data_IF_432796283524
#
_entry.id   IF_432796283524
#
_cell.length_a   1.000
_cell.length_b   1.000
_cell.length_c   1.000
_cell.angle_alpha   90.00
_cell.angle_beta   90.00
_cell.angle_gamma   90.00
#
_symmetry.space_group_name_H-M   'P 1'
#
loop_
_entity.id
_entity.type
_entity.pdbx_description
1 polymer ?
#
# COMPACT_ATOMS: atom_id res chain seq x y z
N UNK A 1 22.72 17.02 13.29
CA UNK A 1 22.73 18.22 13.04
C UNK A 1 23.18 17.43 12.04
N UNK A 2 23.92 16.21 11.54
CA UNK A 2 25.17 15.59 10.44
C UNK A 2 23.98 15.06 8.72
N UNK A 3 23.27 14.91 9.24
CA UNK A 3 22.06 13.67 8.17
C UNK A 3 21.47 14.71 7.29
N UNK A 4 21.14 15.96 7.59
CA UNK A 4 20.22 16.91 7.16
C UNK A 4 20.90 16.92 5.50
N UNK A 5 22.29 17.39 5.49
CA UNK A 5 22.82 17.72 4.50
C UNK A 5 23.25 16.38 3.42
N UNK A 6 22.71 15.28 3.83
CA UNK A 6 22.53 14.50 2.74
C UNK A 6 21.61 14.17 1.92
N UNK A 7 20.46 14.78 2.54
CA UNK A 7 19.24 14.64 1.78
C UNK A 7 18.73 15.65 0.51
N UNK A 8 19.73 16.48 1.11
CA UNK A 8 19.33 18.09 0.48
C UNK A 8 19.55 18.00 -0.97
N UNK A 9 20.59 17.10 -1.03
CA UNK A 9 20.99 16.73 -2.47
C UNK A 9 20.39 15.45 -3.20
N UNK A 10 19.62 14.72 -2.62
CA UNK A 10 19.36 13.28 -2.96
C UNK A 10 17.63 13.76 -3.46
N UNK A 11 17.59 13.69 -4.96
CA UNK A 11 16.36 13.91 -5.78
C UNK A 11 15.68 12.44 -5.99
N UNK A 12 14.36 12.64 -6.30
CA UNK A 12 13.49 11.27 -6.10
C UNK A 12 13.38 11.45 -7.84
N UNK A 13 13.12 10.27 -8.66
CA UNK A 13 12.71 9.89 -9.61
C UNK A 13 12.13 8.95 -9.90
N UNK A 14 10.43 9.41 -10.65
CA UNK A 14 9.49 8.72 -11.16
C UNK A 14 9.61 8.36 -12.32
N UNK A 15 8.90 7.53 -12.87
CA UNK A 15 8.26 7.27 -14.67
C UNK A 15 8.19 8.92 -14.86
N UNK A 16 9.27 9.06 -16.05
CA UNK A 16 8.58 10.25 -17.02
C UNK A 16 9.28 11.37 -16.28
N UNK A 17 10.27 11.08 -15.47
CA UNK A 17 10.85 12.27 -14.92
C UNK A 17 11.83 12.20 -15.23
N UNK A 18 12.90 13.86 -16.10
CA UNK A 18 13.86 14.26 -16.87
C UNK A 18 14.97 14.02 -15.34
N UNK A 19 16.22 13.43 -16.11
CA UNK A 19 17.54 13.80 -14.93
C UNK A 19 17.63 15.17 -14.45
N UNK A 20 17.72 15.87 -13.68
CA UNK A 20 18.24 17.00 -13.32
C UNK A 20 19.37 17.32 -13.07
N UNK A 21 20.62 17.72 -13.40
CA UNK A 21 22.22 17.76 -13.22
C UNK A 21 22.36 18.17 -11.44
N UNK A 22 23.63 17.84 -10.98
CA UNK A 22 23.75 18.42 -9.57
C UNK A 22 23.14 17.40 -8.59
N UNK A 23 22.61 16.49 -8.54
CA UNK A 23 22.76 15.65 -7.53
C UNK A 23 23.84 14.59 -7.13
N UNK A 24 24.27 14.57 -5.52
CA UNK A 24 25.00 13.73 -5.39
C UNK A 24 24.36 12.20 -5.26
N UNK A 25 22.61 11.98 -5.19
CA UNK A 25 22.64 10.87 -5.27
C UNK A 25 20.94 10.73 -5.84
N UNK A 26 20.04 9.61 -5.58
CA UNK A 26 18.94 9.63 -6.78
C UNK A 26 18.45 8.13 -6.14
N UNK A 27 17.41 8.53 -5.54
CA UNK A 27 15.82 7.48 -5.88
C UNK A 27 15.06 6.62 -6.90
N UNK A 28 15.09 5.70 -7.50
CA UNK A 28 14.09 5.78 -8.34
C UNK A 28 13.08 4.82 -8.02
N UNK A 29 12.02 5.21 -8.17
CA UNK A 29 10.94 4.58 -7.99
C UNK A 29 10.42 3.88 -9.43
N UNK A 30 10.09 2.83 -9.73
CA UNK A 30 9.46 2.01 -10.53
C UNK A 30 9.43 1.14 -10.73
N UNK A 31 8.42 0.48 -12.07
CA UNK A 31 8.17 -1.12 -11.73
C UNK A 31 9.28 -1.72 -12.24
N UNK A 32 9.59 -3.02 -11.54
CA UNK A 32 10.23 -4.05 -12.32
C UNK A 32 10.95 -4.15 -13.62
N UNK A 33 9.35 -4.11 -14.52
CA UNK A 33 9.17 -4.27 -15.87
C UNK A 33 9.79 -3.45 -16.43
N UNK A 34 10.20 -2.12 -16.67
CA UNK A 34 10.77 -0.76 -17.12
C UNK A 34 12.39 -1.31 -16.90
N UNK A 35 13.00 -1.57 -16.39
CA UNK A 35 14.07 -2.16 -16.16
C UNK A 35 14.70 -3.74 -17.18
N UNK A 36 13.73 -4.41 -17.73
CA UNK A 36 13.93 -5.12 -18.11
C UNK A 36 13.99 -4.88 -19.37
N UNK A 37 15.29 -6.47 -19.87
CA UNK A 37 15.86 -5.44 -21.41
C UNK A 37 14.56 -6.00 -22.43
N UNK A 38 14.30 -5.02 -23.19
CA UNK A 38 13.28 -4.83 -24.46
C UNK A 38 14.39 -5.95 -25.40
N UNK A 39 13.69 -7.09 -26.16
CA UNK A 39 14.29 -7.74 -27.03
C UNK A 39 14.37 -6.42 -28.51
N UNK A 40 15.25 -6.11 -28.99
CA UNK A 40 15.65 -5.23 -30.41
C UNK A 40 14.07 -5.88 -31.03
N UNK A 41 13.25 -4.31 -31.24
CA UNK A 41 12.08 -5.02 -32.63
C UNK A 41 12.85 -5.41 -33.80
N UNK A 42 12.37 -6.53 -33.72
CA UNK A 42 12.39 -7.15 -35.20
C UNK A 42 12.69 -5.87 -36.75
N UNK A 43 13.86 -5.95 -37.15
CA UNK A 43 14.35 -5.15 -38.46
C UNK A 43 13.19 -5.05 -39.06
N UNK A 44 12.91 -3.27 -39.74
CA UNK A 44 12.00 -3.40 -40.24
C UNK A 44 12.21 -3.50 -41.97
N UNK A 45 13.35 -4.53 -42.42
CA UNK A 45 13.40 -4.74 -43.49
C UNK A 45 13.60 -6.84 -43.57
N UNK A 46 12.38 -6.96 -44.22
CA UNK A 46 12.67 -8.37 -44.47
C UNK A 46 13.79 -9.27 -45.27
N UNK A 47 14.28 -10.11 -44.97
CA UNK A 47 15.05 -11.05 -45.61
C UNK A 47 16.25 -10.51 -46.12
N UNK A 48 16.90 -11.11 -47.68
CA UNK A 48 18.23 -11.24 -48.18
C UNK A 48 18.79 -10.10 -47.88
N UNK A 49 18.24 -8.83 -48.15
CA UNK A 49 18.42 -7.50 -47.96
C UNK A 49 19.51 -6.78 -47.05
N UNK A 50 19.11 -7.34 -45.90
CA UNK A 50 19.58 -7.25 -44.35
C UNK A 50 21.01 -7.71 -44.29
N UNK A 51 21.41 -8.65 -45.13
CA UNK A 51 22.52 -9.55 -45.48
C UNK A 51 23.71 -8.78 -45.85
N UNK A 52 23.29 -7.79 -46.92
CA UNK A 52 24.03 -7.30 -48.09
C UNK A 52 24.46 -6.10 -47.40
N UNK A 53 23.37 -5.27 -47.01
CA UNK A 53 23.91 -3.61 -46.22
C UNK A 53 24.18 -3.74 -45.10
N UNK A 54 24.32 -4.73 -44.21
CA UNK A 54 24.95 -4.37 -43.01
C UNK A 54 23.37 -4.32 -42.06
N UNK A 55 23.27 -4.36 -40.79
CA UNK A 55 23.03 -4.18 -39.90
C UNK A 55 22.54 -2.61 -40.18
N UNK A 56 21.72 -1.66 -40.43
CA UNK A 56 21.04 -0.44 -40.29
C UNK A 56 21.97 0.22 -38.90
N UNK A 57 22.47 1.55 -39.48
CA UNK A 57 22.75 2.36 -38.70
C UNK A 57 21.87 2.06 -37.14
N UNK A 58 22.29 1.75 -36.27
CA UNK A 58 21.48 1.68 -34.94
C UNK A 58 20.97 3.41 -34.59
N UNK A 59 19.69 3.55 -33.96
CA UNK A 59 19.69 5.07 -34.16
C UNK A 59 20.24 5.68 -33.34
N UNK A 60 21.06 6.98 -34.16
CA UNK A 60 22.25 8.06 -33.28
C UNK A 60 21.46 8.32 -32.53
N UNK A 61 22.56 8.25 -31.43
CA UNK A 61 21.78 9.33 -29.46
C UNK A 61 21.50 10.32 -30.41
N UNK A 62 20.10 10.45 -30.05
CA UNK A 62 19.20 12.00 -29.99
C UNK A 62 18.03 11.79 -30.74
N UNK A 63 17.65 10.41 -31.01
CA UNK A 63 15.61 10.98 -31.99
C UNK A 63 14.98 9.30 -31.43
N UNK A 64 14.41 10.78 -30.64
CA UNK A 64 13.02 10.00 -29.65
C UNK A 64 12.38 8.49 -30.57
N UNK A 65 12.60 7.51 -30.46
CA UNK A 65 10.96 6.36 -30.64
C UNK A 65 10.60 5.94 -29.10
N UNK A 66 10.14 7.40 -28.57
CA UNK A 66 9.31 7.07 -27.67
C UNK A 66 9.34 6.38 -26.51
N UNK A 67 10.07 7.15 -25.35
CA UNK A 67 10.00 7.13 -23.92
C UNK A 67 9.96 5.84 -23.29
N UNK A 68 11.07 5.04 -23.76
CA UNK A 68 11.65 4.16 -22.49
C UNK A 68 12.58 5.15 -21.80
N UNK A 69 12.03 5.14 -20.69
CA UNK A 69 13.32 5.91 -19.45
C UNK A 69 14.30 4.72 -18.83
N UNK A 70 15.61 4.94 -19.81
CA UNK A 70 16.70 4.01 -19.44
C UNK A 70 17.18 5.10 -18.23
N UNK A 71 16.28 4.15 -16.70
CA UNK A 71 16.60 4.18 -15.59
C UNK A 71 17.75 3.30 -15.08
N UNK A 72 17.78 2.00 -16.22
CA UNK A 72 18.95 1.23 -15.65
C UNK A 72 20.59 2.01 -16.34
N UNK A 73 20.47 2.69 -17.42
CA UNK A 73 21.50 3.94 -17.71
C UNK A 73 21.57 4.71 -16.71
N UNK A 74 20.85 5.05 -16.55
CA UNK A 74 21.15 6.46 -15.81
C UNK A 74 21.70 5.79 -13.87
N UNK A 75 21.29 5.18 -13.77
CA UNK A 75 21.81 4.42 -12.53
C UNK A 75 23.49 3.66 -12.44
N UNK A 76 23.13 3.20 -13.67
CA UNK A 76 25.32 2.99 -14.30
C UNK A 76 25.82 3.79 -14.21
N UNK A 77 25.66 5.08 -14.92
CA UNK A 77 26.20 6.40 -15.01
C UNK A 77 26.14 7.43 -13.39
N UNK A 78 25.91 6.92 -12.36
CA UNK A 78 26.10 7.28 -11.20
C UNK A 78 27.44 6.90 -10.40
N UNK A 79 28.04 7.81 -9.57
CA UNK A 79 28.94 7.43 -8.80
C UNK A 79 27.96 6.75 -7.53
N UNK A 80 29.48 5.85 -6.67
CA UNK A 80 28.37 5.44 -5.56
C UNK A 80 27.96 4.14 -5.72
N UNK A 81 27.78 3.35 -4.30
CA UNK A 81 27.33 1.87 -4.58
C UNK A 81 25.86 2.11 -4.28
N UNK A 82 25.07 1.18 -5.26
CA UNK A 82 23.55 0.74 -4.94
C UNK A 82 22.90 -0.04 -4.24
N UNK A 83 21.51 0.61 -4.05
CA UNK A 83 21.02 -0.44 -3.05
C UNK A 83 19.73 -0.80 -3.77
N UNK A 84 19.16 -1.70 -3.40
CA UNK A 84 18.01 -2.43 -4.20
C UNK A 84 16.67 -2.28 -3.14
N UNK A 85 15.88 -2.01 -3.25
CA UNK A 85 14.79 -1.95 -2.60
C UNK A 85 13.36 -2.81 -3.16
N UNK A 86 13.24 -3.64 -2.94
CA UNK A 86 11.73 -4.54 -3.54
C UNK A 86 10.65 -4.44 -2.33
N UNK A 87 9.48 -3.89 -2.85
CA UNK A 87 8.41 -4.13 -2.55
C UNK A 87 7.81 -5.02 -3.02
N UNK A 88 6.65 -5.45 -1.92
CA UNK A 88 6.32 -7.08 -2.93
C UNK A 88 7.09 -7.95 -2.99
N UNK A 89 7.81 -8.17 -2.58
CA UNK A 89 8.98 -8.95 -2.68
C UNK A 89 8.69 -10.89 -3.18
N UNK A 90 7.51 -11.04 -2.57
CA UNK A 90 7.24 -12.58 -3.04
C UNK A 90 6.91 -12.83 -4.07
N UNK A 91 6.36 -11.99 -5.14
CA UNK A 91 6.73 -11.68 -6.76
C UNK A 91 7.79 -12.22 -7.53
N UNK A 92 8.60 -11.63 -6.95
CA UNK A 92 10.74 -11.54 -7.41
C UNK A 92 11.44 -12.82 -6.65
N UNK A 93 10.90 -13.27 -6.11
CA UNK A 93 11.89 -14.47 -5.33
C UNK A 93 12.29 -15.49 -6.23
N UNK A 94 12.24 -15.90 -7.38
CA UNK A 94 12.57 -16.84 -7.69
C UNK A 94 13.64 -16.50 -8.35
N UNK A 95 14.80 -16.73 -8.24
CA UNK A 95 15.84 -16.72 -9.04
C UNK A 95 16.89 -16.46 -10.12
N UNK A 96 15.45 -17.28 -10.83
CA UNK A 96 15.60 -17.26 -12.79
C UNK A 96 14.91 -16.28 -13.33
N UNK A 97 14.46 -15.60 -12.23
CA UNK A 97 13.33 -14.13 -12.96
C UNK A 97 14.20 -13.64 -13.26
N UNK A 98 13.30 -12.59 -14.32
CA UNK A 98 14.25 -11.41 -15.04
C UNK A 98 14.78 -10.11 -14.18
N UNK A 99 14.49 -10.33 -13.41
CA UNK A 99 14.36 -9.22 -12.03
C UNK A 99 15.42 -9.39 -11.76
N UNK A 100 15.76 -10.73 -10.80
CA UNK A 100 16.89 -11.21 -10.72
C UNK A 100 18.56 -10.94 -11.35
N UNK A 101 17.56 -11.49 -12.97
CA UNK A 101 18.99 -11.64 -14.16
C UNK A 101 19.37 -10.08 -13.79
N UNK A 102 18.44 -8.70 -13.71
CA UNK A 102 18.62 -7.18 -14.11
C UNK A 102 19.48 -7.01 -13.15
N UNK A 103 19.29 -7.19 -11.60
CA UNK A 103 20.26 -7.06 -10.68
C UNK A 103 21.50 -7.57 -10.58
N UNK A 104 21.55 -9.01 -11.59
CA UNK A 104 22.95 -9.68 -11.76
C UNK A 104 23.54 -8.83 -12.49
N UNK A 105 23.29 -8.16 -13.45
CA UNK A 105 23.29 -6.94 -14.85
C UNK A 105 24.44 -6.02 -14.03
N UNK A 106 23.55 -5.34 -13.48
CA UNK A 106 23.39 -4.30 -12.83
C UNK A 106 24.72 -4.31 -11.74
N UNK A 107 25.05 -5.25 -10.89
CA UNK A 107 25.90 -5.33 -9.76
C UNK A 107 27.41 -6.13 -10.68
N UNK A 108 27.58 -6.56 -12.32
CA UNK A 108 28.33 -6.93 -12.91
C UNK A 108 28.75 -5.28 -13.69
N UNK A 109 28.32 -3.95 -13.72
CA UNK A 109 28.55 -2.88 -14.35
C UNK A 109 29.00 -1.93 -13.10
N UNK A 110 28.15 -2.15 -11.52
CA UNK A 110 27.82 -1.68 -10.89
C UNK A 110 28.03 -2.02 -9.49
N UNK A 111 28.55 -2.29 -8.43
CA UNK A 111 28.61 -2.99 -7.40
C UNK A 111 27.22 -2.95 -6.62
N UNK A 112 26.21 -3.46 -6.74
CA UNK A 112 24.85 -3.47 -5.71
C UNK A 112 25.60 -3.69 -4.42
N UNK A 113 25.32 -2.71 -2.78
CA UNK A 113 25.77 -3.13 -2.03
C UNK A 113 25.09 -3.86 -0.94
N UNK A 114 23.76 -3.52 -1.14
CA UNK A 114 22.37 -4.18 -0.37
C UNK A 114 21.63 -4.61 -1.59
N UNK A 115 20.73 -5.06 -1.41
CA UNK A 115 19.16 -5.79 -1.90
C UNK A 115 18.40 -6.28 -0.66
N UNK A 116 17.40 -5.22 -0.49
CA UNK A 116 16.38 -5.69 0.61
C UNK A 116 15.12 -5.86 0.05
N UNK A 117 14.42 -7.16 0.63
CA UNK A 117 13.55 -7.21 0.68
C UNK A 117 12.26 -7.60 0.70
N UNK A 118 11.25 -6.20 0.85
CA UNK A 118 9.96 -5.81 1.74
C UNK A 118 8.73 -7.06 1.54
N UNK A 119 7.79 -8.02 2.23
CA UNK A 119 6.76 -8.46 1.16
C UNK A 119 5.75 -9.15 3.06
N UNK A 120 4.45 -8.42 2.57
CA UNK A 120 3.67 -9.06 3.80
C UNK A 120 3.40 -10.51 3.70
N UNK A 121 3.87 -11.19 2.86
CA UNK A 121 3.79 -12.85 2.20
C UNK A 121 4.89 -13.17 2.30
N UNK A 122 6.34 -13.34 2.75
CA UNK A 122 7.60 -13.88 2.37
C UNK A 122 7.71 -15.82 2.14
N UNK A 123 6.84 -15.93 2.21
CA UNK A 123 6.47 -17.64 2.03
C UNK A 123 6.53 -18.24 0.32
N UNK A 124 7.34 -19.62 0.18
CA UNK A 124 6.78 -20.32 -1.10
C UNK A 124 5.57 -20.50 -1.66
N UNK A 125 5.39 -21.19 -2.13
CA UNK A 125 3.52 -21.89 -2.75
C UNK A 125 3.55 -22.84 -1.66
N UNK A 126 5.02 -23.68 -1.34
CA UNK A 126 4.90 -24.88 -0.27
C UNK A 126 4.35 -24.26 1.11
N UNK A 127 4.37 -22.88 0.86
CA UNK A 127 3.85 -22.54 2.75
C UNK A 127 5.16 -22.03 3.38
N UNK A 128 6.50 -22.79 3.07
CA UNK A 128 7.74 -22.38 3.65
C UNK A 128 8.05 -20.99 3.48
N UNK A 129 8.87 -20.37 4.92
CA UNK A 129 9.26 -18.95 4.53
C UNK A 129 10.40 -18.51 3.58
N UNK A 130 10.84 -17.97 3.12
CA UNK A 130 11.80 -17.31 2.42
C UNK A 130 13.02 -17.79 3.51
N UNK A 131 14.23 -18.31 3.15
CA UNK A 131 15.62 -18.90 3.64
C UNK A 131 16.35 -17.40 3.98
N UNK A 132 16.24 -16.36 3.34
CA UNK A 132 16.83 -15.09 3.45
C UNK A 132 16.28 -14.25 4.77
N UNK A 133 14.66 -14.66 5.14
CA UNK A 133 14.14 -13.71 6.03
C UNK A 133 15.03 -13.60 7.28
N UNK A 134 15.33 -12.10 7.53
CA UNK A 134 15.82 -11.40 8.52
C UNK A 134 14.98 -10.91 9.67
N UNK A 135 14.19 -10.16 9.64
CA UNK A 135 12.77 -10.19 10.39
C UNK A 135 11.62 -10.59 10.39
N UNK A 136 10.45 -11.00 11.05
CA UNK A 136 9.47 -11.59 10.44
C UNK A 136 8.61 -10.37 11.69
N UNK A 137 7.54 -9.81 10.87
CA UNK A 137 6.75 -9.30 12.13
C UNK A 137 5.05 -9.49 11.85
N UNK A 138 5.07 -10.49 12.57
CA UNK A 138 3.32 -11.33 12.09
C UNK A 138 2.34 -10.54 12.35
N UNK A 139 0.90 -11.09 11.79
CA UNK A 139 -0.32 -10.15 11.37
C UNK A 139 -0.78 -10.17 12.69
N UNK A 140 -0.20 -11.63 13.60
CA UNK A 140 -0.65 -11.21 15.52
C UNK A 140 -0.16 -10.23 16.10
N UNK A 141 1.35 -9.71 16.02
CA UNK A 141 2.04 -9.48 16.87
C UNK A 141 0.98 -7.54 16.14
N UNK A 142 0.93 -7.34 14.81
CA UNK A 142 0.17 -6.31 14.45
C UNK A 142 -1.10 -5.95 15.22
N UNK A 143 -2.27 -7.31 15.51
CA UNK A 143 -2.98 -6.69 16.28
C UNK A 143 -2.96 -6.31 17.63
N UNK A 144 -2.10 -7.24 18.25
CA UNK A 144 -2.03 -6.97 19.69
C UNK A 144 -1.11 -5.41 19.81
N UNK A 145 -0.33 -5.35 18.73
CA UNK A 145 0.10 -3.75 19.08
C UNK A 145 -0.69 -2.64 18.44
N UNK A 146 -2.00 -2.75 18.30
CA UNK A 146 -2.58 -1.97 17.23
C UNK A 146 -2.57 -1.52 16.46
N UNK A 147 -1.67 -1.59 15.55
CA UNK A 147 -1.00 -0.89 14.49
C UNK A 147 -1.96 -1.30 13.14
N UNK A 148 -2.91 -2.61 13.33
CA UNK A 148 -3.91 -2.64 12.67
C UNK A 148 -5.36 -3.17 13.11
N UNK A 149 -6.25 -2.90 12.14
CA UNK A 149 -7.93 -3.56 12.90
C UNK A 149 -8.18 -4.98 13.47
N UNK A 150 -8.54 -5.15 14.50
CA UNK A 150 -8.81 -6.37 14.89
C UNK A 150 -9.95 -6.85 14.36
N UNK A 151 -9.75 -8.26 13.63
CA UNK A 151 -10.68 -9.38 12.99
C UNK A 151 -11.76 -10.02 13.18
N UNK A 152 -12.95 -9.70 13.65
CA UNK A 152 -14.32 -10.30 14.49
C UNK A 152 -14.85 -11.19 13.24
N UNK A 153 -15.29 -11.98 13.82
CA UNK A 153 -15.80 -13.75 12.75
C UNK A 153 -17.45 -13.26 12.79
N UNK A 154 -18.52 -12.93 12.17
CA UNK A 154 -19.76 -12.85 12.46
C UNK A 154 -19.70 -14.48 12.41
N UNK A 155 -20.36 -15.03 13.39
CA UNK A 155 -21.26 -16.19 13.45
C UNK A 155 -22.67 -16.17 12.70
N UNK A 156 -23.17 -16.85 11.79
CA UNK A 156 -24.20 -17.08 11.40
C UNK A 156 -24.56 -18.28 11.10
N UNK A 157 -26.40 -18.30 11.21
CA UNK A 157 -26.99 -19.89 10.87
C UNK A 157 -27.62 -19.77 9.52
N UNK A 158 -26.81 -18.71 8.39
CA UNK A 158 -27.49 -18.83 7.38
C UNK A 158 -27.33 -20.13 6.30
N UNK A 159 -28.05 -20.61 5.61
CA UNK A 159 -28.11 -21.75 5.25
C UNK A 159 -27.99 -21.33 3.53
N UNK A 160 -27.14 -21.34 2.73
CA UNK A 160 -26.92 -21.47 1.59
C UNK A 160 -28.00 -21.92 0.61
N UNK A 161 -28.29 -21.31 -0.50
CA UNK A 161 -29.77 -21.71 -1.46
C UNK A 161 -29.23 -22.35 -2.04
N UNK A 162 -29.59 -23.31 -2.95
CA UNK A 162 -28.99 -24.29 -3.88
C UNK A 162 -29.88 -23.09 -5.32
N UNK A 163 -28.73 -22.53 -5.86
CA UNK A 163 -29.16 -21.77 -7.08
C UNK A 163 -27.47 -21.37 -7.65
N UNK A 164 -27.92 -21.14 -8.80
CA UNK A 164 -27.16 -20.89 -9.93
C UNK A 164 -26.39 -19.55 -10.22
N UNK A 165 -27.52 -18.65 -9.45
CA UNK A 165 -27.12 -17.21 -9.42
C UNK A 165 -26.65 -16.78 -8.25
N UNK A 166 -25.75 -16.26 -8.01
CA UNK A 166 -24.93 -15.87 -6.66
C UNK A 166 -25.24 -15.05 -5.94
N UNK A 167 -26.20 -13.29 -6.28
CA UNK A 167 -27.47 -13.11 -5.97
C UNK A 167 -28.20 -14.30 -5.04
N UNK A 168 -28.99 -14.79 -5.57
CA UNK A 168 -30.13 -15.37 -4.72
C UNK A 168 -28.90 -16.91 -3.76
N UNK A 169 -28.30 -17.67 -4.21
CA UNK A 169 -27.56 -18.45 -3.38
C UNK A 169 -27.17 -18.07 -2.18
N UNK A 170 -26.56 -16.95 -2.27
CA UNK A 170 -25.96 -15.94 -0.94
C UNK A 170 -26.95 -14.53 -0.52
N UNK A 171 -27.84 -14.55 -0.80
CA UNK A 171 -28.64 -13.24 -0.39
C UNK A 171 -28.82 -13.29 1.12
N UNK A 172 -28.82 -14.90 1.76
CA UNK A 172 -28.29 -14.10 3.66
C UNK A 172 -27.56 -13.48 3.65
N UNK A 173 -26.26 -13.62 3.34
CA UNK A 173 -25.02 -13.20 3.87
C UNK A 173 -24.62 -11.51 3.55
N UNK A 174 -25.46 -11.57 2.32
CA UNK A 174 -25.31 -10.57 1.40
C UNK A 174 -26.17 -9.54 2.40
N UNK A 175 -27.34 -9.45 2.78
CA UNK A 175 -28.24 -8.80 3.51
C UNK A 175 -27.49 -8.79 4.90
N UNK A 176 -27.45 -9.75 5.25
CA UNK A 176 -26.57 -9.38 6.79
C UNK A 176 -25.61 -8.45 6.89
N UNK A 177 -24.50 -8.48 5.80
CA UNK A 177 -23.28 -7.63 5.19
C UNK A 177 -23.97 -5.94 5.20
N UNK A 178 -24.96 -6.12 4.63
CA UNK A 178 -25.67 -4.61 4.34
C UNK A 178 -26.40 -4.19 5.60
N UNK A 179 -26.68 -4.63 6.42
CA UNK A 179 -27.22 -4.68 7.84
C UNK A 179 -26.40 -4.19 8.80
N UNK A 180 -25.32 -4.92 8.88
CA UNK A 180 -23.94 -4.54 10.09
C UNK A 180 -23.08 -3.50 8.93
N UNK A 181 -23.16 -3.06 7.68
CA UNK A 181 -22.63 -2.01 7.21
C UNK A 181 -23.40 -0.57 7.41
N UNK A 182 -24.60 -0.55 7.37
CA UNK A 182 -25.40 0.19 8.00
C UNK A 182 -25.27 0.65 9.91
N UNK A 183 -25.54 -0.05 10.75
CA UNK A 183 -24.76 -0.02 11.70
C UNK A 183 -23.62 1.05 11.72
N UNK A 184 -22.71 0.02 11.23
CA UNK A 184 -21.14 0.80 11.24
C UNK A 184 -21.54 2.35 10.98
N UNK A 185 -22.39 2.97 9.41
CA UNK A 185 -22.72 3.61 9.03
C UNK A 185 -23.12 4.53 10.06
N UNK A 186 -24.04 3.78 10.61
CA UNK A 186 -25.10 5.44 11.96
C UNK A 186 -24.17 5.49 13.24
N UNK A 187 -23.31 4.49 13.36
CA UNK A 187 -22.08 4.68 14.57
C UNK A 187 -20.68 5.62 13.90
N UNK A 188 -20.66 5.73 12.79
CA UNK A 188 -19.06 6.60 12.73
C UNK A 188 -20.20 7.65 11.89
N UNK A 189 -20.96 8.06 11.40
CA UNK A 189 -21.84 9.53 11.16
C UNK A 189 -21.35 10.32 12.45
N UNK A 190 -21.13 10.33 13.49
CA UNK A 190 -20.78 11.65 14.56
C UNK A 190 -18.96 11.69 14.62
N UNK A 191 -18.12 10.83 13.76
CA UNK A 191 -17.06 10.84 13.87
C UNK A 191 -15.97 11.25 12.46
N UNK A 192 -17.24 11.77 11.41
CA UNK A 192 -17.29 12.19 10.02
C UNK A 192 -16.37 11.10 9.18
N UNK A 193 -16.56 10.16 9.78
CA UNK A 193 -16.19 8.58 8.72
C UNK A 193 -17.12 7.97 7.91
N UNK A 194 -16.63 7.74 6.97
CA UNK A 194 -17.94 6.32 6.04
C UNK A 194 -17.24 5.37 6.22
N UNK A 195 -17.98 3.68 6.55
CA UNK A 195 -17.77 2.41 6.41
C UNK A 195 -17.64 2.34 4.79
N UNK A 196 -17.03 1.12 4.47
CA UNK A 196 -17.14 0.53 2.92
C UNK A 196 -17.68 -0.73 3.51
N UNK A 197 -18.64 -1.46 2.52
CA UNK A 197 -18.65 -2.87 2.28
C UNK A 197 -18.48 -3.71 1.18
N UNK A 198 -17.15 -4.72 1.33
CA UNK A 198 -16.68 -5.49 0.44
C UNK A 198 -17.06 -7.11 0.89
N UNK A 199 -17.25 -7.18 -0.46
CA UNK A 199 -17.35 -8.49 -0.68
C UNK A 199 -17.24 -9.38 -1.93
N UNK A 200 -16.76 -10.44 -1.46
CA UNK A 200 -15.47 -11.46 -2.29
C UNK A 200 -16.45 -12.64 -3.20
N UNK A 201 -15.81 -12.57 -4.20
CA UNK A 201 -16.58 -13.20 -4.95
C UNK A 201 -15.90 -14.30 -6.13
N UNK A 202 -16.18 -15.13 -6.95
CA UNK A 202 -15.82 -16.36 -7.44
C UNK A 202 -15.17 -15.97 -9.02
N UNK A 203 -16.07 -15.52 -9.44
CA UNK A 203 -15.94 -15.05 -10.97
C UNK A 203 -16.18 -13.72 -11.26
N UNK A 204 -16.01 -12.59 -12.16
CA UNK A 204 -16.47 -11.74 -12.90
C UNK A 204 -17.96 -11.67 -12.94
N UNK A 205 -18.69 -12.75 -13.35
CA UNK A 205 -19.91 -12.94 -13.41
C UNK A 205 -20.89 -12.87 -12.38
N UNK A 206 -20.02 -13.54 -11.19
CA UNK A 206 -21.01 -13.50 -9.90
C UNK A 206 -21.01 -12.09 -8.56
N UNK A 207 -19.75 -11.42 -9.22
CA UNK A 207 -19.40 -10.17 -8.82
C UNK A 207 -20.09 -9.12 -9.33
N UNK A 208 -20.61 -9.39 -11.36
CA UNK A 208 -21.22 -8.60 -11.72
C UNK A 208 -23.07 -9.16 -11.32
N UNK A 209 -23.27 -9.72 -11.09
CA UNK A 209 -25.01 -10.34 -10.71
C UNK A 209 -24.82 -9.81 -9.17
N UNK A 210 -24.35 -9.99 -7.84
CA UNK A 210 -24.17 -8.82 -6.79
C UNK A 210 -24.49 -7.62 -6.85
N UNK A 211 -23.10 -7.07 -7.38
CA UNK A 211 -22.58 -5.66 -7.75
C UNK A 211 -24.64 -5.17 -8.34
N UNK A 212 -25.15 -5.68 -9.38
CA UNK A 212 -26.35 -5.54 -9.97
C UNK A 212 -27.46 -5.34 -8.87
N UNK A 213 -27.35 -6.81 -8.24
CA UNK A 213 -28.71 -6.93 -7.10
C UNK A 213 -28.38 -5.75 -5.90
N UNK A 214 -27.52 -5.49 -5.52
CA UNK A 214 -27.09 -4.35 -4.30
C UNK A 214 -28.00 -3.23 -4.85
N UNK A 215 -27.41 -2.56 -5.96
CA UNK A 215 -27.98 -1.85 -6.58
C UNK A 215 -29.51 -1.53 -6.91
N UNK A 216 -30.20 -2.45 -7.34
CA UNK A 216 -31.26 -3.10 -7.10
C UNK A 216 -32.21 -3.05 -6.14
N UNK A 217 -32.05 -3.65 -5.40
CA UNK A 217 -32.30 -4.19 -3.84
C UNK A 217 -32.31 -2.75 -3.04
N UNK A 218 -31.18 -2.16 -2.98
CA UNK A 218 -31.09 -1.08 -2.12
C UNK A 218 -30.56 0.01 -2.77
N UNK A 219 -31.43 0.45 -3.77
CA UNK A 219 -30.65 2.00 -4.74
C UNK A 219 -30.19 3.16 -3.81
N UNK A 220 -30.74 3.56 -2.68
CA UNK A 220 -30.34 4.46 -1.94
C UNK A 220 -29.24 4.40 -1.01
N UNK A 221 -29.01 2.89 -1.10
CA UNK A 221 -27.30 2.96 -0.28
C UNK A 221 -26.43 2.76 -1.22
N UNK A 222 -26.84 1.99 -2.37
CA UNK A 222 -25.52 1.08 -3.23
C UNK A 222 -26.17 1.60 -5.12
N UNK A 223 -27.07 2.11 -5.47
CA UNK A 223 -27.38 2.40 -6.57
C UNK A 223 -26.51 3.64 -6.86
N UNK A 224 -26.41 3.44 -8.56
CA UNK A 224 -25.52 4.78 -9.30
C UNK A 224 -24.22 4.23 -9.14
N UNK A 225 -23.18 5.68 -8.66
CA UNK A 225 -22.14 5.17 -8.52
C UNK A 225 -21.31 5.13 -7.07
N UNK A 226 -22.58 4.36 -6.28
CA UNK A 226 -22.10 3.96 -4.94
C UNK A 226 -21.53 2.47 -4.91
N UNK A 227 -21.93 1.63 -5.91
CA UNK A 227 -21.09 0.15 -5.67
C UNK A 227 -20.55 0.32 -6.83
N UNK A 228 -18.56 -0.53 -6.41
CA UNK A 228 -17.42 -0.56 -7.74
C UNK A 228 -17.38 -2.04 -7.53
N UNK A 229 -17.38 -2.66 -8.91
CA UNK A 229 -17.13 -3.93 -9.49
C UNK A 229 -16.11 -3.90 -9.74
N UNK A 230 -15.01 -4.77 -8.84
CA UNK A 230 -13.44 -4.66 -9.56
C UNK A 230 -13.31 -6.45 -10.20
N UNK A 231 -12.89 -5.89 -11.82
CA UNK A 231 -12.66 -7.18 -12.33
C UNK A 231 -10.90 -7.55 -12.59
N UNK A 232 -10.24 -8.05 -11.86
CA UNK A 232 -8.55 -8.62 -12.09
C UNK A 232 -8.99 -9.64 -13.32
N UNK A 233 -8.40 -9.15 -15.02
CA UNK A 233 -8.35 -10.65 -15.88
C UNK A 233 -6.91 -10.92 -15.66
N UNK A 234 -6.73 -12.30 -15.07
CA UNK A 234 -5.42 -13.11 -15.79
C UNK A 234 -5.51 -12.63 -17.12
N UNK A 235 -3.96 -12.04 -17.68
CA UNK A 235 -3.50 -12.33 -18.92
C UNK A 235 -3.69 -13.85 -19.04
N UNK A 236 -4.64 -14.43 -19.48
CA UNK A 236 -4.37 -16.01 -19.89
C UNK A 236 -5.59 -16.88 -20.34
N UNK A 237 -6.80 -16.05 -21.20
CA UNK A 237 -7.47 -16.80 -22.16
C UNK A 237 -8.37 -15.60 -22.22
N UNK A 238 -8.41 -15.70 -23.70
CA UNK A 238 -9.54 -15.26 -24.56
C UNK A 238 -10.42 -13.94 -24.08
N UNK A 239 -10.17 -13.02 -23.87
CA UNK A 239 -10.89 -12.25 -23.39
C UNK A 239 -11.48 -10.61 -24.31
N UNK A 240 -13.28 -10.26 -24.18
CA UNK A 240 -13.50 -9.16 -24.18
C UNK A 240 -12.82 -8.20 -23.66
N UNK A 241 -12.13 -6.97 -24.55
CA UNK A 241 -11.52 -5.92 -24.41
C UNK A 241 -11.95 -5.04 -23.09
N UNK A 242 -11.73 -5.07 -21.92
CA UNK A 242 -11.60 -4.24 -21.20
C UNK A 242 -10.57 -2.76 -21.26
N UNK A 243 -11.18 -2.21 -21.66
CA UNK A 243 -9.67 -1.05 -22.31
C UNK A 243 -9.01 -0.56 -20.62
N UNK A 244 -7.95 -0.22 -21.28
CA UNK A 244 -7.26 0.35 -20.08
C UNK A 244 -7.65 1.48 -19.11
N UNK A 245 -8.30 2.11 -19.66
CA UNK A 245 -9.13 3.41 -19.57
C UNK A 245 -10.04 3.03 -18.18
N UNK A 246 -10.86 1.97 -18.14
CA UNK A 246 -11.81 1.48 -17.12
C UNK A 246 -10.95 1.29 -16.43
N UNK A 247 -9.98 0.04 -16.20
CA UNK A 247 -8.95 -0.57 -14.85
C UNK A 247 -8.54 1.28 -14.69
N UNK A 248 -8.20 1.80 -15.12
CA UNK A 248 -7.92 3.46 -14.91
C UNK A 248 -8.57 3.85 -13.25
N UNK A 249 -9.94 3.80 -13.95
CA UNK A 249 -10.97 4.81 -13.66
C UNK A 249 -11.21 4.03 -12.40
N UNK A 250 -11.05 2.51 -12.64
CA UNK A 250 -11.44 1.49 -11.48
C UNK A 250 -9.99 1.78 -10.04
N UNK A 251 -9.27 1.97 -10.54
CA UNK A 251 -7.98 2.01 -9.78
C UNK A 251 -8.00 3.14 -9.37
N UNK A 252 -8.11 4.40 -9.68
CA UNK A 252 -8.30 5.84 -9.19
C UNK A 252 -9.58 5.94 -7.90
N UNK A 253 -10.92 5.09 -8.56
CA UNK A 253 -12.46 5.05 -7.72
C UNK A 253 -11.67 4.24 -5.86
N UNK A 254 -10.86 3.19 -6.53
CA UNK A 254 -10.48 2.20 -5.50
C UNK A 254 -9.16 3.16 -4.54
N UNK A 255 -8.74 4.12 -4.80
CA UNK A 255 -7.77 4.95 -4.28
C UNK A 255 -8.74 6.01 -3.55
N UNK A 256 -9.90 6.81 -4.09
CA UNK A 256 -10.62 7.45 -3.59
C UNK A 256 -11.23 7.48 -2.55
N UNK A 257 -11.67 5.95 -2.48
CA UNK A 257 -12.87 5.62 -2.35
C UNK A 257 -12.67 5.77 -0.08
N UNK A 258 -11.61 6.20 0.35
CA UNK A 258 -11.24 6.65 1.60
C UNK A 258 -11.79 7.86 2.12
N UNK A 259 -12.04 8.43 0.85
CA UNK A 259 -12.79 9.78 0.53
C UNK A 259 -13.52 9.84 1.54
N UNK A 260 -14.16 10.94 2.68
CA UNK A 260 -15.67 10.99 2.72
C UNK A 260 -16.70 11.32 2.07
N UNK A 261 -15.61 12.14 0.74
CA UNK A 261 -16.68 12.50 -0.21
C UNK A 261 -16.98 11.75 -1.65
N UNK A 262 -15.98 10.73 -1.52
CA UNK A 262 -16.73 9.52 -2.38
C UNK A 262 -17.82 9.04 -2.43
N UNK A 263 -18.70 8.58 -3.71
CA UNK A 263 -19.58 8.02 -3.32
C UNK A 263 -19.98 6.60 -2.61
N UNK A 264 -18.69 5.65 -3.27
CA UNK A 264 -18.05 5.00 -2.91
C UNK A 264 -18.95 3.98 -1.69
N UNK A 265 -19.44 3.05 -1.44
CA UNK A 265 -20.16 2.46 -0.43
C UNK A 265 -20.02 0.86 -0.41
N UNK A 266 -19.61 0.57 -1.56
CA UNK A 266 -19.80 -0.93 -1.54
C UNK A 266 -18.61 -1.02 -2.68
N UNK A 267 -18.32 -2.46 -2.44
CA UNK A 267 -16.77 -2.89 -3.41
C UNK A 267 -17.38 -4.26 -3.67
N UNK A 268 -17.12 -4.67 -4.88
CA UNK A 268 -17.57 -6.25 -4.90
C UNK A 268 -16.33 -6.83 -6.24
N UNK A 269 -15.76 -7.61 -5.78
CA UNK A 269 -14.29 -7.94 -6.47
C UNK A 269 -14.24 -9.65 -5.79
N UNK A 270 -13.88 -10.27 -7.55
CA UNK A 270 -13.29 -11.59 -7.40
C UNK A 270 -12.35 -11.61 -6.98
N UNK A 271 -11.21 -10.72 -7.45
CA UNK A 271 -9.84 -10.85 -6.40
C UNK A 271 -9.27 -9.78 -5.68
N UNK A 272 -8.27 -10.39 -5.00
CA UNK A 272 -6.93 -9.31 -4.21
C UNK A 272 -7.11 -8.43 -5.55
N UNK A 273 -7.29 -7.10 -5.48
CA UNK A 273 -6.48 -6.01 -6.26
C UNK A 273 -5.13 -6.32 -6.12
N UNK A 274 -4.08 -6.50 -6.90
CA UNK A 274 -2.82 -6.62 -6.74
C UNK A 274 -1.95 -5.33 -6.75
N UNK A 275 -2.53 -4.70 -6.97
CA UNK A 275 -2.05 -3.51 -7.27
C UNK A 275 -3.17 -2.15 -6.79
N UNK A 276 -2.99 -0.86 -6.03
CA UNK A 276 -3.61 -0.19 -5.78
C UNK A 276 -4.95 0.00 -4.95
N UNK A 277 -5.42 -1.44 -4.24
CA UNK A 277 -6.32 -1.34 -3.34
C UNK A 277 -5.62 -1.52 -1.74
N UNK A 278 -6.19 0.05 -1.00
CA UNK A 278 -5.77 0.14 0.19
C UNK A 278 -6.73 0.92 0.66
N UNK A 279 -7.55 0.31 1.19
CA UNK A 279 -9.00 0.83 1.80
C UNK A 279 -9.04 0.54 3.41
N UNK A 280 -8.71 1.55 3.99
CA UNK A 280 -8.62 1.87 5.43
C UNK A 280 -10.05 2.51 5.71
N UNK A 281 -11.56 2.42 4.94
CA UNK A 281 -12.92 2.69 5.54
C UNK A 281 -13.26 0.81 5.61
N UNK A 282 -12.38 -0.21 4.66
CA UNK A 282 -13.31 -1.11 4.84
C UNK A 282 -13.38 -1.49 6.39
N UNK A 283 -14.94 -1.80 6.67
CA UNK A 283 -15.01 -2.41 7.93
C UNK A 283 -16.08 -3.54 8.13
N UNK A 284 -16.81 -3.94 7.01
CA UNK A 284 -17.78 -5.30 6.94
C UNK A 284 -16.99 -5.93 5.28
N UNK A 285 -16.57 -7.16 5.43
CA UNK A 285 -16.06 -8.32 4.36
C UNK A 285 -17.20 -9.53 4.60
N UNK A 286 -17.45 -9.18 3.40
CA UNK A 286 -18.21 -10.56 2.82
C UNK A 286 -17.51 -11.37 2.11
N UNK A 287 -17.20 -12.72 2.73
CA UNK A 287 -16.63 -13.25 1.82
C UNK A 287 -16.92 -14.82 1.83
N UNK A 288 -17.98 -14.73 0.30
CA UNK A 288 -18.36 -15.82 -0.63
C UNK A 288 -18.03 -16.36 -1.19
N UNK A 289 -16.37 -16.81 -1.27
CA UNK A 289 -15.40 -17.40 -2.18
C UNK A 289 -14.99 -18.89 -1.34
N UNK A 290 -15.15 -19.88 -2.03
CA UNK A 290 -15.01 -21.39 -1.66
C UNK A 290 -13.23 -21.51 -2.27
N UNK A 291 -12.61 -21.10 -0.91
CA UNK A 291 -11.26 -21.26 -1.00
C UNK A 291 -10.96 -22.75 -1.65
N UNK A 292 -10.85 -22.96 -3.03
CA UNK A 292 -10.11 -24.56 -3.19
C UNK A 292 -8.70 -24.26 -3.03
N UNK A 293 -7.95 -25.22 -2.47
CA UNK A 293 -6.31 -25.43 -2.24
C UNK A 293 -5.27 -25.06 -3.53
N UNK A 294 -6.15 -24.86 -4.95
CA UNK A 294 -5.07 -24.45 -5.42
C UNK A 294 -4.79 -22.97 -6.24
N UNK A 295 -5.92 -22.57 -5.76
CA UNK A 295 -5.33 -20.70 -5.67
C UNK A 295 -4.65 -20.16 -4.41
N UNK A 296 -3.24 -19.93 -4.41
CA UNK A 296 -1.99 -19.81 -3.50
C UNK A 296 -2.29 -18.47 -3.11
N UNK A 297 -3.27 -18.04 -2.68
CA UNK A 297 -4.12 -16.41 -1.99
C UNK A 297 -3.28 -16.83 -1.09
N UNK A 298 -2.69 -16.22 -0.04
CA UNK A 298 -2.26 -16.41 1.28
C UNK A 298 -3.59 -15.50 1.84
N UNK A 299 -3.87 -15.89 3.48
CA UNK A 299 -4.97 -15.39 4.04
C UNK A 299 -4.94 -13.67 4.61
N UNK A 300 -3.57 -13.43 4.23
CA UNK A 300 -3.22 -12.10 4.66
C UNK A 300 -3.49 -11.16 3.69
N UNK A 301 -3.13 -11.98 2.74
CA UNK A 301 -3.47 -10.91 1.16
C UNK A 301 -5.06 -10.71 1.03
N UNK A 302 -5.68 -11.70 1.51
CA UNK A 302 -7.39 -12.05 1.51
C UNK A 302 -7.96 -10.76 2.18
N UNK A 303 -7.72 -10.16 3.50
CA UNK A 303 -8.39 -9.77 4.51
C UNK A 303 -7.10 -8.61 4.90
N UNK A 304 -5.88 -8.60 4.64
CA UNK A 304 -4.90 -7.29 5.29
C UNK A 304 -4.67 -6.13 4.39
N UNK A 305 -5.48 -5.95 3.40
CA UNK A 305 -5.62 -4.80 2.54
C UNK A 305 -6.93 -4.00 3.62
N UNK A 306 -8.02 -4.77 4.13
CA UNK A 306 -9.08 -4.29 4.94
C UNK A 306 -8.35 -3.79 5.98
N UNK A 307 -7.43 -4.71 7.06
CA UNK A 307 -6.69 -4.43 8.07
C UNK A 307 -6.21 -3.26 8.54
N UNK A 308 -5.93 -2.06 7.74
CA UNK A 308 -5.31 -0.33 7.55
C UNK A 308 -6.47 -0.24 8.85
N UNK A 309 -5.94 0.50 9.74
CA UNK A 309 -6.63 1.52 10.61
C UNK A 309 -7.29 2.77 9.57
N UNK A 310 -8.65 3.21 10.31
CA UNK A 310 -9.34 4.24 9.83
C UNK A 310 -8.89 5.72 10.14
N UNK A 311 -8.25 5.45 11.58
CA UNK A 311 -8.00 6.31 12.67
C UNK A 311 -6.41 6.34 12.83
N UNK A 312 -5.39 6.69 12.23
CA UNK A 312 -4.11 7.06 11.96
C UNK A 312 -4.07 7.91 13.39
N UNK A 313 -4.20 9.18 13.86
CA UNK A 313 -4.39 9.48 15.43
C UNK A 313 -4.60 9.49 16.25
N UNK A 314 -5.35 8.22 16.52
CA UNK A 314 -6.09 8.04 17.57
C UNK A 314 -4.64 7.09 18.72
N UNK A 315 -4.62 7.96 19.68
CA UNK A 315 -3.99 7.74 20.98
C UNK A 315 -4.67 6.06 21.10
N UNK A 316 -3.01 5.09 21.30
CA UNK A 316 -3.51 3.61 21.35
C UNK A 316 -4.89 3.17 22.60
N UNK A 317 -5.12 4.41 23.45
CA UNK A 317 -6.20 4.08 24.54
C UNK A 317 -7.40 4.06 24.19
N UNK A 318 -7.73 4.84 23.57
CA UNK A 318 -9.51 5.04 23.19
C UNK A 318 -10.52 3.98 22.62
N UNK A 319 -10.19 3.44 21.29
CA UNK A 319 -11.03 2.62 20.82
C UNK A 319 -10.16 1.18 19.91
N UNK A 320 -10.32 0.41 19.90
CA UNK A 320 -9.99 -1.04 19.34
C UNK A 320 -10.59 -0.84 17.73
N UNK A 321 -10.33 -0.22 17.09
CA UNK A 321 -10.85 -0.59 15.20
C UNK A 321 -10.95 -1.97 15.22
N UNK A 322 -12.17 -2.41 14.65
CA UNK A 322 -12.37 -4.13 14.00
C UNK A 322 -12.78 -4.10 12.95
N UNK A 323 -12.86 -5.03 12.36
CA UNK A 323 -13.00 -5.25 10.82
C UNK A 323 -14.09 -6.38 11.11
N UNK A 324 -15.31 -6.44 10.50
CA UNK A 324 -16.46 -7.60 10.58
C UNK A 324 -16.53 -8.57 9.64
N UNK A 325 -15.84 -9.89 9.90
CA UNK A 325 -15.87 -10.57 9.25
C UNK A 325 -16.73 -11.87 8.81
N UNK A 326 -18.11 -11.88 7.47
CA UNK A 326 -18.79 -12.84 7.56
C UNK A 326 -19.05 -13.43 6.43
N UNK A 327 -19.50 -14.55 6.05
CA UNK A 327 -19.36 -15.43 4.99
C UNK A 327 -19.61 -17.05 5.06
N UNK A 328 -19.52 -17.67 4.20
CA UNK A 328 -19.77 -19.08 4.05
C UNK A 328 -19.22 -19.47 4.56
N UNK A 329 -19.15 -21.09 4.95
CA UNK A 329 -18.90 -22.13 5.46
C UNK A 329 -17.20 -22.28 5.03
N UNK A 330 -17.35 -22.55 4.20
CA UNK A 330 -15.80 -22.25 3.27
C UNK A 330 -14.59 -20.98 3.53
N UNK A 331 -15.34 -19.60 3.29
CA UNK A 331 -14.47 -19.04 4.07
C UNK A 331 -14.00 -18.85 5.56
N UNK A 332 -14.99 -18.82 6.28
CA UNK A 332 -15.27 -18.80 7.55
C UNK A 332 -14.14 -19.93 8.16
N UNK A 333 -13.56 -21.39 7.33
CA UNK A 333 -12.58 -22.40 7.84
C UNK A 333 -11.48 -21.82 7.58
N UNK A 334 -11.11 -21.36 6.34
CA UNK A 334 -9.93 -20.20 5.57
C UNK A 334 -9.93 -19.37 6.85
N UNK A 335 -10.57 -18.87 8.00
CA UNK A 335 -10.10 -17.87 8.75
C UNK A 335 -9.56 -18.34 9.51
N UNK A 336 -10.49 -19.86 10.00
CA UNK A 336 -9.53 -20.90 11.11
C UNK A 336 -8.45 -21.27 10.95
N UNK A 337 -7.73 -21.27 9.33
CA UNK A 337 -6.85 -22.02 9.36
C UNK A 337 -6.08 -20.57 9.56
N UNK A 338 -6.04 -19.09 9.38
CA UNK A 338 -5.16 -17.80 9.16
C UNK A 338 -5.16 -18.16 11.09
N UNK A 339 -6.32 -18.73 11.73
CA UNK A 339 -6.01 -18.34 12.91
C UNK A 339 -5.02 -19.52 13.75
N UNK A 340 -4.70 -20.32 12.99
CA UNK A 340 -4.07 -21.27 13.59
C UNK A 340 -2.29 -20.97 12.93
N UNK A 341 -2.16 -20.77 11.61
CA UNK A 341 -0.79 -20.08 11.55
C UNK A 341 -0.28 -18.89 12.18
N UNK A 342 -1.31 -18.01 12.68
CA UNK A 342 -1.16 -17.23 13.85
C UNK A 342 -1.15 -17.30 15.25
N UNK A 343 -1.56 -18.35 15.87
CA UNK A 343 -1.82 -18.82 17.16
C UNK A 343 -2.68 -17.31 17.55
N UNK A 344 -3.42 -17.03 16.90
CA UNK A 344 -4.32 -15.90 17.56
C UNK A 344 -6.07 -16.14 16.97
N UNK A 345 -6.39 -16.61 18.56
CA UNK A 345 -8.15 -16.64 18.07
C UNK A 345 -8.81 -15.23 17.82
N UNK A 346 -9.76 -15.44 16.82
CA UNK A 346 -10.25 -13.64 16.70
C UNK A 346 -11.83 -14.11 17.35
N UNK A 347 -12.23 -12.69 18.22
CA UNK A 347 -13.28 -12.65 18.73
C UNK A 347 -14.33 -13.03 17.52
N UNK A 348 -16.03 -13.98 17.94
CA UNK A 348 -16.78 -13.95 17.73
C UNK A 348 -18.03 -12.93 17.97
N UNK A 349 -19.22 -12.31 17.03
CA UNK A 349 -20.47 -11.91 17.08
C UNK A 349 -21.74 -12.98 16.70
N UNK A 350 -22.30 -12.99 17.17
CA UNK A 350 -23.99 -13.57 16.61
C UNK A 350 -24.50 -12.19 15.71
N UNK A 351 -24.61 -12.39 14.53
CA UNK A 351 -25.30 -11.69 13.22
C UNK A 351 -26.87 -11.43 13.69
N UNK A 352 -27.04 -10.57 13.95
CA UNK A 352 -28.51 -9.87 14.30
C UNK A 352 -28.80 -10.20 15.26
N UNK A 353 -28.18 -10.79 16.45
CA UNK A 353 -28.43 -10.61 17.81
C UNK A 353 -27.24 -9.22 18.70
N UNK A 354 -26.39 -9.24 17.89
CA UNK A 354 -25.15 -8.44 18.35
C UNK A 354 -25.18 -7.21 18.03
N UNK A 355 -25.87 -6.42 18.29
CA UNK A 355 -25.66 -4.56 17.85
C UNK A 355 -24.57 -4.39 18.12
N UNK A 356 -23.74 -3.68 17.08
CA UNK A 356 -22.45 -2.88 16.83
C UNK A 356 -22.43 -1.23 17.64
N UNK A 357 -21.53 -1.44 18.60
CA UNK A 357 -21.70 0.10 19.42
C UNK A 357 -19.57 0.55 19.02
N UNK A 358 -19.98 1.37 18.70
CA UNK A 358 -18.36 2.62 18.69
C UNK A 358 -19.29 3.12 20.37
N UNK A 359 -17.79 2.84 21.19
CA UNK A 359 -18.27 4.02 22.12
C UNK A 359 -17.07 5.20 22.05
N UNK A 360 -18.13 5.70 21.99
CA UNK A 360 -17.57 7.70 21.44
C UNK A 360 -17.17 8.46 23.29
N UNK A 361 -16.01 8.85 23.19
CA UNK A 361 -16.23 9.69 24.65
C UNK A 361 -15.87 11.26 24.20
N UNK A 362 -16.83 11.92 24.17
CA UNK A 362 -16.75 13.20 24.15
C UNK A 362 -16.99 14.30 25.45
N UNK A 363 -16.57 15.54 24.98
CA UNK A 363 -16.37 16.63 26.22
C UNK A 363 -17.95 16.89 26.55
N UNK A 364 -18.21 16.73 27.44
CA UNK A 364 -19.81 17.10 27.77
C UNK A 364 -19.33 19.12 27.70
N UNK A 365 -20.99 19.52 26.74
CA UNK A 365 -20.89 20.60 26.29
C UNK A 365 -21.61 21.68 28.04
N UNK A 366 -22.14 21.08 28.53
CA UNK A 366 -22.66 21.65 29.93
C UNK A 366 -21.55 21.72 31.12
N UNK A 367 -20.41 20.99 30.88
CA UNK A 367 -19.62 21.13 31.64
C UNK A 367 -18.33 22.31 31.75
N UNK A 368 -18.65 22.68 30.05
CA UNK A 368 -17.41 24.34 29.60
C UNK A 368 -17.04 24.80 30.90
N UNK A 369 -18.40 25.34 31.60
CA UNK A 369 -17.85 25.97 32.67
C UNK A 369 -16.94 25.66 34.01
N UNK A 370 -17.04 24.51 33.70
CA UNK A 370 -16.03 23.16 35.19
C UNK A 370 -14.43 23.26 34.06
N UNK A 371 -14.37 23.50 33.46
CA UNK A 371 -12.79 23.32 32.60
C UNK A 371 -12.06 24.19 33.25
N UNK A 372 -10.95 23.74 33.84
CA UNK A 372 -10.13 24.53 34.78
C UNK A 372 -8.71 24.64 33.56
N UNK A 373 -8.52 26.34 33.21
CA UNK A 373 -7.61 26.34 32.54
C UNK A 373 -6.31 26.42 33.24
N UNK A 374 -5.40 25.12 32.30
CA UNK A 374 -3.92 24.92 32.55
C UNK A 374 -3.45 26.14 32.52
N UNK A 375 -2.88 26.67 33.45
CA UNK A 375 -1.79 27.99 33.36
C UNK A 375 -0.78 27.83 32.26
N UNK A 376 0.00 28.42 31.07
CA UNK A 376 0.51 28.40 30.65
C UNK A 376 2.07 28.63 31.58
N UNK A 377 2.89 27.76 31.81
CA UNK A 377 4.05 27.80 32.28
C UNK A 377 4.94 29.18 31.45
N UNK A 378 4.84 29.98 32.03
CA UNK A 378 6.07 30.34 31.48
C UNK A 378 7.68 30.12 31.59
N UNK A 379 8.66 29.41 30.54
CA UNK A 379 9.49 28.34 30.80
C UNK A 379 10.61 29.16 32.05
N UNK A 380 11.00 28.55 32.82
CA UNK A 380 11.57 29.17 34.20
C UNK A 380 13.29 29.38 33.57
N UNK A 381 13.60 29.27 32.00
CA UNK A 381 15.18 29.42 31.44
C UNK A 381 14.60 30.53 30.47
N UNK A 382 14.58 32.09 30.14
CA UNK A 382 14.70 32.23 28.85
C UNK A 382 15.64 32.94 28.31
N UNK A 383 16.01 31.94 27.41
CA UNK A 383 17.45 32.38 26.59
C UNK A 383 17.50 33.94 26.14
N UNK A 384 17.66 34.52 26.84
CA UNK A 384 17.43 36.46 27.05
C UNK A 384 18.10 37.08 25.48
N UNK A 385 19.05 36.18 25.01
CA UNK A 385 19.65 36.64 23.38
C UNK A 385 19.94 35.37 22.87
N UNK A 386 19.93 35.63 21.10
CA UNK A 386 20.59 34.69 20.43
C UNK A 386 22.06 34.89 20.64
N UNK A 387 22.66 33.13 20.45
CA UNK A 387 23.71 32.72 20.38
C UNK A 387 24.58 34.38 19.40
N UNK A 388 23.81 34.33 18.37
CA UNK A 388 24.02 35.04 17.01
C UNK A 388 24.24 36.80 17.13
N UNK A 389 23.18 36.93 18.67
CA UNK A 389 23.85 38.69 19.13
C UNK A 389 24.69 38.83 19.66
N UNK A 390 25.13 37.61 20.57
CA UNK A 390 25.96 38.02 21.28
C UNK A 390 27.33 37.70 20.35
N UNK A 391 27.48 36.98 19.30
CA UNK A 391 28.67 37.50 18.59
C UNK A 391 28.86 38.45 17.58
N UNK A 392 27.69 38.93 17.13
CA UNK A 392 27.29 40.66 16.40
C UNK A 392 28.08 41.88 17.70
N UNK A 393 27.98 41.34 19.38
CA UNK A 393 28.55 42.73 20.24
C UNK A 393 29.91 42.67 20.30
N UNK A 394 30.47 41.40 19.81
CA UNK A 394 32.29 40.98 20.37
C UNK A 394 32.98 42.43 18.96
N UNK A 395 33.19 43.31 20.17
CA UNK A 395 34.10 44.25 19.61
C UNK A 395 35.48 43.79 19.68
N UNK A 396 35.83 43.31 18.16
CA UNK A 396 36.92 42.19 18.20
C UNK A 396 38.35 43.32 18.22
N UNK A 397 37.94 44.66 18.20
CA UNK A 397 38.78 45.71 17.94
C UNK A 397 39.56 46.12 19.55
N UNK A 398 38.76 45.69 20.68
CA UNK A 398 39.36 45.65 22.00
C UNK A 398 40.18 44.46 22.22
N UNK A 399 40.28 43.68 21.62
CA UNK A 399 41.11 42.48 22.10
C UNK A 399 42.92 43.16 21.97
N UNK A 400 43.45 42.66 23.24
CA UNK A 400 45.20 43.42 23.05
C UNK A 400 45.61 42.48 21.58
N UNK A 401 46.85 43.30 21.37
CA UNK A 401 47.31 42.35 20.36
C UNK A 401 48.68 41.86 21.35
N UNK A 402 48.06 40.43 20.69
CA UNK A 402 49.11 39.44 21.00
C UNK A 402 50.10 39.33 20.30
N UNK A 403 51.75 40.02 21.07
CA UNK A 403 52.69 39.84 20.15
C UNK A 403 53.23 38.23 20.04
N UNK A 404 53.24 38.09 18.83
CA UNK A 404 53.87 37.27 18.05
C UNK A 404 55.28 37.49 17.90
N UNK A 405 56.59 37.19 18.67
CA UNK A 405 57.93 37.40 18.67
C UNK A 405 58.25 36.23 17.62
N UNK A 406 58.55 37.24 16.39
CA UNK A 406 59.17 35.97 15.02
C UNK A 406 60.50 36.27 15.79
N UNK A 407 61.13 34.89 16.12
CA UNK A 407 62.28 34.62 16.19
C UNK A 407 62.99 34.21 14.43
N UNK A 408 63.46 35.23 14.17
CA UNK A 408 64.92 34.97 13.19
C UNK A 408 65.52 34.25 13.29
N UNK A 409 65.36 32.98 12.60
CA UNK A 409 66.37 32.18 12.40
C UNK A 409 67.52 32.64 11.45
N UNK A 410 68.72 32.90 11.76
CA UNK A 410 70.12 33.64 10.49
C UNK A 410 70.81 31.95 10.56
N UNK A 411 70.58 30.99 9.33
CA UNK A 411 71.54 29.98 8.84
C UNK A 411 72.79 30.63 9.18
N UNK A 412 73.80 30.35 9.60
CA UNK A 412 75.23 29.63 9.75
C UNK A 412 75.83 28.46 8.75
#
# INVERSE_FOLDING_TARGET
>A
MEYRWFWDEFRSFMRGDSEVGGSDGGLYLTNIQQLYERAPAPSALPGPLAALLGAGPLPTLGASASGADDFLGRIEARPGPVLVLNDEAHHTHDEDSEWNQTIRRLHARRPVALQLDVSATPRFNSGALFPWTVSDYPLRQAIIDRLVKRPLKGLSHIQEVNSDIASVRYEGFLIVGVERWREYREQLTPLDKKPVLFVMMNSTKEADDVADWLQRKYPADFGGNRTLTIHTKEKGAQVDEITEKDLDAARKAAREIDDNQSPVNAVVSVLMLHEGWDVQNATVVVGLRPYTSKANILPEQAIGRGLRLMFRNLTQNSFTERVDIIGNKKFLEFIDVLEKEENLKFDTFEVGKDKLRIVTIEPMPEKVAADIGIPDLSPLLVRKKSLMDEIAAIDVSKFPPSRINLVSCRVK
#
